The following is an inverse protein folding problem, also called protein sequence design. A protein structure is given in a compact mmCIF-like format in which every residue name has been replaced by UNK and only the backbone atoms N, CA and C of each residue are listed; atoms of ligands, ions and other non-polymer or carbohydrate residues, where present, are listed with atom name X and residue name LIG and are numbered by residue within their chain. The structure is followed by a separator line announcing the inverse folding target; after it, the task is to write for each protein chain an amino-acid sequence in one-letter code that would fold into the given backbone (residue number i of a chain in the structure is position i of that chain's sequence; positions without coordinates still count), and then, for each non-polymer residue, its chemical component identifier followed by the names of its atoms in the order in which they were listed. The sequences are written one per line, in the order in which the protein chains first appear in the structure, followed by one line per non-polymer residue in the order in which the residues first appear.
data_IF_058329520991
#
_entry.id   IF_058329520991
#
_cell.length_a   1.000
_cell.length_b   1.000
_cell.length_c   1.000
_cell.angle_alpha   90.00
_cell.angle_beta   90.00
_cell.angle_gamma   90.00
#
_symmetry.space_group_name_H-M   'P 1'
#
loop_
_entity.id
_entity.type
_entity.pdbx_description
1 polymer ?
#
# COMPACT_ATOMS: atom_id res chain seq x y z
N UNK A 1 3.75 13.32 -66.03
CA UNK A 1 2.97 11.77 -66.27
C UNK A 1 1.52 12.19 -65.21
N UNK A 2 0.18 12.36 -65.88
CA UNK A 2 -0.84 12.80 -64.96
C UNK A 2 -1.82 11.31 -64.62
N UNK A 3 -1.15 10.35 -65.71
CA UNK A 3 -2.39 9.31 -65.72
C UNK A 3 -1.25 7.78 -64.70
N UNK A 4 -2.72 7.59 -63.98
CA UNK A 4 -2.59 6.84 -63.10
C UNK A 4 -2.02 5.26 -64.11
N UNK A 5 -0.73 4.62 -63.49
CA UNK A 5 -0.50 3.15 -64.51
C UNK A 5 -0.81 2.16 -63.38
N UNK A 6 -1.43 1.21 -63.56
CA UNK A 6 -1.53 0.31 -63.37
C UNK A 6 -0.48 -0.83 -63.59
N UNK A 7 0.77 -1.14 -62.72
CA UNK A 7 1.62 -2.05 -62.53
C UNK A 7 0.86 -3.82 -62.24
N UNK A 8 0.96 -4.71 -63.52
CA UNK A 8 0.54 -5.87 -63.32
C UNK A 8 1.60 -6.97 -63.58
N UNK A 9 1.48 -7.79 -63.34
CA UNK A 9 2.99 -8.76 -62.93
C UNK A 9 4.34 -7.98 -63.27
N UNK A 10 4.80 -7.05 -62.35
CA UNK A 10 6.15 -6.30 -62.00
C UNK A 10 6.58 -6.18 -60.93
N UNK A 11 7.80 -6.61 -60.95
CA UNK A 11 8.44 -6.89 -60.06
C UNK A 11 9.44 -5.21 -59.67
N UNK A 12 8.94 -4.39 -58.66
CA UNK A 12 9.63 -3.50 -57.90
C UNK A 12 11.21 -3.41 -57.42
N UNK A 13 11.99 -3.22 -57.94
CA UNK A 13 13.51 -3.62 -57.42
C UNK A 13 13.69 -1.89 -56.39
N UNK A 14 13.52 -2.03 -55.33
CA UNK A 14 14.12 -0.80 -54.86
C UNK A 14 13.05 0.56 -55.03
N UNK A 15 11.34 0.36 -54.61
CA UNK A 15 10.80 1.35 -55.20
C UNK A 15 10.85 2.07 -53.74
N UNK A 16 10.59 3.79 -53.55
CA UNK A 16 10.42 4.39 -53.45
C UNK A 16 9.18 4.62 -53.35
N UNK A 17 8.20 4.30 -52.25
CA UNK A 17 6.73 4.80 -51.88
C UNK A 17 6.63 5.58 -50.92
N UNK A 18 6.78 6.65 -51.48
CA UNK A 18 6.03 7.55 -50.24
C UNK A 18 4.72 7.87 -50.18
N UNK A 19 4.09 7.60 -50.61
CA UNK A 19 2.47 6.99 -50.26
C UNK A 19 2.21 5.93 -50.45
N UNK A 20 1.86 5.21 -49.29
CA UNK A 20 0.79 4.03 -49.48
C UNK A 20 -0.48 4.02 -49.10
N UNK A 21 -1.46 4.21 -50.14
CA UNK A 21 -2.59 4.43 -49.58
C UNK A 21 -3.86 2.89 -50.77
N UNK A 22 -4.87 2.59 -49.91
CA UNK A 22 -5.55 1.59 -50.88
C UNK A 22 -5.87 0.49 -49.79
N UNK A 23 -5.61 -0.54 -50.68
CA UNK A 23 -6.73 -1.73 -49.56
C UNK A 23 -4.96 -3.06 -49.31
N UNK A 24 -3.85 -2.19 -49.42
CA UNK A 24 -2.72 -3.25 -48.80
C UNK A 24 -2.68 -2.21 -47.58
N UNK A 25 -2.50 -1.19 -47.59
CA UNK A 25 -2.74 -0.61 -45.55
C UNK A 25 -4.05 -0.67 -44.91
N UNK A 26 -3.75 -1.52 -44.24
CA UNK A 26 -5.02 -1.28 -43.11
C UNK A 26 -4.73 -0.07 -42.04
N UNK A 27 -6.11 0.59 -42.52
CA UNK A 27 -6.74 1.61 -41.72
C UNK A 27 -7.53 1.95 -40.86
N UNK A 28 -8.48 0.62 -40.88
CA UNK A 28 -9.47 0.08 -40.39
C UNK A 28 -9.43 -1.35 -39.93
N UNK A 29 -10.32 -1.20 -38.97
CA UNK A 29 -10.50 -3.31 -38.81
C UNK A 29 -9.38 -4.08 -38.49
N UNK A 30 -9.39 -5.30 -38.41
CA UNK A 30 -8.29 -6.24 -38.04
C UNK A 30 -8.11 -6.82 -39.22
N UNK A 31 -6.75 -7.30 -39.89
CA UNK A 31 -6.91 -7.88 -40.67
C UNK A 31 -6.12 -9.65 -40.65
N UNK A 32 -6.10 -10.76 -40.90
CA UNK A 32 -5.77 -11.65 -40.93
C UNK A 32 -5.01 -12.22 -41.95
N UNK A 33 -4.17 -11.00 -42.35
CA UNK A 33 -3.61 -11.64 -44.04
C UNK A 33 -2.16 -10.85 -43.71
N UNK A 34 -1.23 -11.99 -43.54
CA UNK A 34 -0.17 -11.33 -43.15
C UNK A 34 0.89 -10.76 -44.41
N UNK A 35 0.19 -9.80 -45.43
CA UNK A 35 0.80 -9.61 -46.34
C UNK A 35 0.05 -8.21 -46.38
N UNK A 36 -0.41 -7.69 -45.46
CA UNK A 36 -0.83 -6.31 -45.26
C UNK A 36 0.16 -5.14 -44.47
N UNK A 37 0.39 -4.13 -44.56
CA UNK A 37 0.91 -3.35 -43.82
C UNK A 37 0.56 -2.39 -43.11
N UNK A 38 0.42 -2.23 -41.64
CA UNK A 38 -0.77 -1.55 -40.61
C UNK A 38 -0.16 0.42 -40.94
N UNK A 39 -0.83 1.23 -41.15
CA UNK A 39 -0.58 2.53 -40.81
C UNK A 39 0.14 2.36 -39.40
N UNK A 40 1.17 3.73 -39.38
CA UNK A 40 1.59 3.67 -37.66
C UNK A 40 0.51 4.27 -36.61
N UNK A 41 -0.76 4.79 -37.50
CA UNK A 41 -2.02 4.92 -36.60
C UNK A 41 -2.80 3.76 -35.94
N UNK A 42 -3.30 2.66 -36.91
CA UNK A 42 -3.49 1.27 -37.23
C UNK A 42 -2.59 0.41 -35.96
N UNK A 43 -1.75 1.01 -36.04
CA UNK A 43 -0.68 -0.13 -35.67
C UNK A 43 -0.67 0.35 -33.91
N UNK A 44 -0.44 1.24 -33.83
CA UNK A 44 -0.91 2.15 -32.72
C UNK A 44 -2.07 1.86 -31.44
N UNK A 45 -3.24 1.38 -32.13
CA UNK A 45 -4.82 1.61 -32.11
C UNK A 45 -4.51 -0.27 -32.06
N UNK A 46 -4.08 -1.21 -32.40
CA UNK A 46 -3.60 -2.57 -31.94
C UNK A 46 -2.95 -2.93 -30.91
N UNK A 47 -1.81 -2.54 -31.37
CA UNK A 47 -1.03 -2.97 -30.15
C UNK A 47 -0.72 -2.01 -28.49
N UNK A 48 -1.05 -0.98 -28.75
CA UNK A 48 -1.28 -0.40 -27.31
C UNK A 48 -2.66 0.22 -27.19
N UNK A 49 -3.88 -0.34 -27.39
CA UNK A 49 -5.30 -0.56 -27.23
C UNK A 49 -5.58 0.60 -26.69
N UNK A 50 -5.27 2.16 -27.04
CA UNK A 50 -5.78 2.85 -26.18
C UNK A 50 -6.98 3.73 -26.29
N UNK A 51 -7.75 3.18 -27.00
CA UNK A 51 -8.95 3.69 -27.44
C UNK A 51 -10.39 2.56 -27.62
N UNK A 52 -10.43 1.42 -27.52
CA UNK A 52 -11.18 0.41 -27.64
C UNK A 52 -11.60 -0.46 -27.35
N UNK A 53 -10.36 -1.19 -26.22
CA UNK A 53 -10.17 -2.15 -25.68
C UNK A 53 -9.68 -2.55 -24.49
N UNK A 54 -9.89 -2.16 -22.91
CA UNK A 54 -8.88 -3.00 -22.30
C UNK A 54 -8.13 -2.67 -21.27
N UNK A 55 -7.95 -1.10 -21.21
CA UNK A 55 -7.13 -0.51 -20.12
C UNK A 55 -8.11 -0.25 -18.89
N UNK A 56 -7.50 -0.96 -17.88
CA UNK A 56 -8.13 -0.56 -16.18
C UNK A 56 -7.00 0.35 -15.46
N UNK A 57 -8.22 1.63 -15.43
CA UNK A 57 -7.50 3.19 -14.85
C UNK A 57 -7.76 2.76 -13.34
N UNK A 58 -6.77 4.41 -12.93
CA UNK A 58 -7.48 4.04 -11.33
C UNK A 58 -8.44 4.71 -11.46
N UNK A 59 -9.13 3.86 -9.93
CA UNK A 59 -10.45 3.93 -9.52
C UNK A 59 -11.72 3.25 -10.26
N UNK A 60 -11.46 2.35 -11.27
CA UNK A 60 -12.00 1.77 -12.35
C UNK A 60 -12.44 -0.08 -11.34
N UNK A 61 -13.48 -0.38 -12.08
CA UNK A 61 -13.30 -1.69 -10.64
C UNK A 61 -13.10 -2.78 -11.62
N UNK A 62 -11.88 -3.39 -11.06
CA UNK A 62 -11.36 -4.82 -11.40
C UNK A 62 -12.57 -5.91 -11.27
N UNK A 63 -11.96 -6.85 -12.83
CA UNK A 63 -12.65 -7.63 -13.09
C UNK A 63 -11.84 -9.36 -13.55
N UNK A 64 -11.94 -9.96 -13.21
CA UNK A 64 -11.62 -11.35 -13.74
C UNK A 64 -11.44 -11.58 -15.49
N UNK A 65 -11.63 -10.75 -16.11
CA UNK A 65 -12.01 -10.76 -17.57
C UNK A 65 -10.44 -10.71 -17.80
N UNK A 66 -9.66 -11.36 -18.99
CA UNK A 66 -8.47 -11.28 -19.57
C UNK A 66 -8.23 -10.53 -20.72
N UNK A 67 -9.02 -9.49 -20.82
CA UNK A 67 -9.41 -8.44 -21.61
C UNK A 67 -8.97 -7.39 -22.05
N UNK A 68 -7.95 -6.98 -20.57
CA UNK A 68 -7.85 -5.65 -19.91
C UNK A 68 -6.06 -5.43 -19.63
N UNK A 69 -5.70 -4.57 -19.87
CA UNK A 69 -4.24 -4.50 -19.49
C UNK A 69 -4.55 -3.32 -18.11
N UNK A 70 -4.02 -3.77 -17.47
CA UNK A 70 -4.02 -2.55 -16.07
C UNK A 70 -3.17 -1.83 -16.48
N UNK A 71 -3.38 -0.33 -16.14
CA UNK A 71 -2.32 0.68 -16.04
C UNK A 71 -1.00 1.10 -15.15
N UNK A 72 -0.14 1.35 -15.22
CA UNK A 72 1.27 1.37 -13.66
C UNK A 72 -0.07 1.97 -12.44
N UNK A 73 -1.00 3.09 -12.89
CA UNK A 73 -1.56 3.75 -11.72
C UNK A 73 -2.48 2.38 -11.46
N UNK A 74 -3.25 2.29 -12.14
CA UNK A 74 -4.54 1.47 -11.75
C UNK A 74 -3.98 0.40 -10.68
N UNK A 75 -2.56 -0.66 -11.26
CA UNK A 75 -1.68 -1.69 -10.31
C UNK A 75 -1.72 -1.06 -9.17
N UNK A 76 -0.66 0.12 -8.94
CA UNK A 76 -0.56 0.81 -8.06
C UNK A 76 -1.68 1.06 -6.58
N UNK A 77 -2.77 1.57 -7.40
CA UNK A 77 -4.18 2.32 -6.71
C UNK A 77 -4.48 0.17 -5.89
N UNK A 78 -4.28 -0.72 -6.84
CA UNK A 78 -4.86 -2.05 -6.54
C UNK A 78 -3.71 -2.68 -5.47
N UNK A 79 -2.98 -2.54 -5.55
CA UNK A 79 -2.31 -2.71 -4.53
C UNK A 79 -1.91 -2.30 -3.27
N UNK A 80 -2.37 -1.02 -3.12
CA UNK A 80 -2.96 0.23 -1.99
C UNK A 80 -3.93 -0.43 -1.39
N UNK A 81 -5.19 -0.67 -2.44
CA UNK A 81 -6.06 -0.83 -1.92
C UNK A 81 -6.36 -2.37 -1.29
N UNK A 82 -5.50 -3.46 -1.70
CA UNK A 82 -5.43 -4.58 -1.38
C UNK A 82 -4.42 -4.36 0.22
N UNK A 83 -3.78 -3.54 0.18
CA UNK A 83 -2.76 -3.76 1.87
C UNK A 83 -3.93 -3.00 2.26
N UNK A 84 -4.55 -1.84 2.39
CA UNK A 84 -5.47 -1.48 3.13
C UNK A 84 -6.44 -2.53 3.74
N UNK A 85 -7.17 -3.34 2.67
CA UNK A 85 -8.16 -4.29 2.88
C UNK A 85 -7.57 -5.35 4.42
N UNK A 86 -6.25 -5.83 3.73
CA UNK A 86 -6.30 -6.70 5.03
C UNK A 86 -5.77 -5.94 6.25
N UNK A 87 -6.37 -4.81 6.28
CA UNK A 87 -6.00 -4.00 7.99
C UNK A 87 -4.44 -3.09 7.90
N UNK A 88 -4.25 -2.39 7.21
CA UNK A 88 -2.61 -2.22 7.33
C UNK A 88 -2.16 -2.14 8.70
N UNK A 89 -1.37 -2.66 8.44
CA UNK A 89 0.18 -2.94 9.59
C UNK A 89 1.45 -1.58 9.20
N UNK A 90 1.32 -0.92 10.32
CA UNK A 90 2.46 0.05 9.83
C UNK A 90 3.55 0.17 10.96
N UNK A 91 4.30 -0.44 11.12
CA UNK A 91 5.81 -0.55 12.18
C UNK A 91 6.42 0.95 11.94
N UNK A 92 6.54 1.73 13.19
CA UNK A 92 7.85 2.63 13.51
C UNK A 92 8.44 2.38 14.62
N UNK A 93 10.11 2.85 14.32
CA UNK A 93 10.77 3.04 15.39
C UNK A 93 10.31 3.18 16.53
N UNK A 94 9.88 4.21 16.94
CA UNK A 94 9.76 5.53 18.34
C UNK A 94 8.41 5.60 18.28
N UNK A 95 8.05 6.24 19.75
CA UNK A 95 6.65 7.04 19.38
C UNK A 95 6.90 8.59 19.12
N UNK A 96 8.01 8.64 18.85
CA UNK A 96 8.53 10.19 17.87
C UNK A 96 8.81 10.33 16.54
N UNK A 97 8.23 8.79 15.83
CA UNK A 97 8.08 8.92 14.49
C UNK A 97 7.11 8.48 13.81
N UNK A 98 6.10 9.18 14.58
CA UNK A 98 4.52 8.82 13.83
C UNK A 98 4.25 9.02 12.48
N UNK A 99 3.86 8.75 11.54
CA UNK A 99 3.39 9.36 9.75
C UNK A 99 2.92 10.92 9.80
N UNK A 100 3.17 11.80 8.83
CA UNK A 100 2.32 13.00 8.56
C UNK A 100 0.85 13.15 8.55
N UNK A 101 0.50 11.61 7.92
CA UNK A 101 -0.94 11.44 7.73
C UNK A 101 -1.00 10.76 8.64
N UNK A 102 -2.75 10.47 8.73
CA UNK A 102 -2.81 8.80 9.29
C UNK A 102 -2.65 8.00 8.54
N UNK A 103 -1.85 7.18 8.71
CA UNK A 103 -2.32 5.61 7.23
C UNK A 103 -4.06 5.32 7.35
N UNK A 104 -4.45 4.58 6.40
CA UNK A 104 -6.11 4.94 6.55
C UNK A 104 -6.71 4.57 7.23
N UNK A 105 -7.98 4.37 7.11
CA UNK A 105 -8.93 4.10 8.21
C UNK A 105 -10.06 3.29 7.23
N UNK A 106 -9.63 2.03 6.86
CA UNK A 106 -10.38 1.58 5.71
C UNK A 106 -11.57 1.17 6.28
N UNK A 107 -12.63 1.27 5.73
CA UNK A 107 -14.13 1.34 6.25
C UNK A 107 -14.22 1.49 7.98
N UNK A 108 -13.81 1.98 8.57
CA UNK A 108 -13.79 2.06 9.85
C UNK A 108 -12.67 1.40 11.02
N UNK A 109 -12.13 0.23 10.36
CA UNK A 109 -11.80 -0.41 10.96
C UNK A 109 -10.08 0.09 11.62
N UNK A 110 -9.47 1.05 10.91
CA UNK A 110 -8.38 1.72 10.99
C UNK A 110 -7.22 0.81 10.35
N UNK A 111 -5.82 1.18 10.53
CA UNK A 111 -4.82 0.35 10.29
C UNK A 111 -3.82 0.46 11.62
N UNK A 112 -3.42 -0.65 11.85
CA UNK A 112 -2.30 -1.11 13.33
C UNK A 112 -0.84 -0.30 13.01
N UNK A 113 -0.97 0.63 13.79
CA UNK A 113 0.68 0.90 14.04
C UNK A 113 1.03 0.13 14.97
N UNK A 114 2.07 -0.14 14.89
CA UNK A 114 3.28 -0.90 15.70
C UNK A 114 4.54 0.10 16.17
N UNK A 115 4.48 0.01 17.39
CA UNK A 115 5.83 0.40 17.66
C UNK A 115 6.58 0.29 18.76
N UNK A 116 7.78 0.37 17.50
CA UNK A 116 8.87 -0.88 18.16
C UNK A 116 9.12 -0.54 19.91
N UNK A 117 9.48 0.83 20.30
CA UNK A 117 10.00 0.81 21.50
C UNK A 117 9.66 2.42 22.13
N UNK A 118 8.88 2.43 23.44
CA UNK A 118 8.66 3.75 23.60
C UNK A 118 10.32 3.96 24.05
N UNK A 119 10.79 5.28 23.77
CA UNK A 119 11.90 5.78 24.38
C UNK A 119 11.52 5.89 25.57
N UNK A 120 10.95 7.38 25.88
CA UNK A 120 10.47 7.42 26.96
C UNK A 120 8.94 7.25 27.50
N UNK A 121 8.84 6.81 29.09
CA UNK A 121 7.48 6.37 29.80
C UNK A 121 6.44 7.70 29.64
N UNK A 122 5.31 7.20 29.48
CA UNK A 122 3.90 7.88 28.83
C UNK A 122 3.16 7.70 29.90
N UNK A 123 3.34 8.29 30.61
CA UNK A 123 1.71 8.17 32.38
C UNK A 123 0.84 9.28 31.25
N UNK A 124 -0.51 8.48 31.27
CA UNK A 124 -1.82 8.95 30.61
C UNK A 124 -2.71 9.84 31.58
N UNK A 125 -2.84 11.04 30.98
CA UNK A 125 -4.06 12.01 31.74
C UNK A 125 -5.38 11.42 31.52
N UNK A 126 -6.52 11.57 32.12
CA UNK A 126 -7.86 10.69 31.30
C UNK A 126 -7.73 9.81 30.81
N UNK A 127 -6.98 8.60 31.10
CA UNK A 127 -6.70 7.78 29.75
C UNK A 127 -6.15 8.23 28.18
N UNK A 128 -5.91 9.78 28.59
CA UNK A 128 -5.38 9.85 27.21
C UNK A 128 -3.72 10.44 27.32
N UNK A 129 -2.89 9.67 26.30
CA UNK A 129 -1.33 9.95 26.40
C UNK A 129 -1.06 11.04 25.25
N UNK A 130 -0.18 12.40 25.31
CA UNK A 130 0.04 13.20 24.22
C UNK A 130 1.36 13.68 24.15
N UNK A 131 1.87 13.30 23.30
CA UNK A 131 3.32 12.87 22.85
C UNK A 131 3.52 14.32 21.88
N UNK A 132 4.89 15.22 22.64
CA UNK A 132 4.83 16.56 22.30
C UNK A 132 6.17 16.16 20.84
N UNK A 133 5.96 16.52 19.72
CA UNK A 133 6.94 16.28 18.89
C UNK A 133 6.50 15.05 18.17
N UNK A 134 5.96 13.95 18.57
CA UNK A 134 5.63 12.64 18.20
C UNK A 134 5.58 12.62 16.36
N UNK A 135 5.49 13.45 15.75
CA UNK A 135 5.75 13.53 14.79
C UNK A 135 7.28 14.15 14.01
N UNK A 136 8.54 13.27 13.79
CA UNK A 136 9.67 13.98 13.61
C UNK A 136 9.96 14.54 12.16
N UNK A 137 9.05 14.60 11.01
CA UNK A 137 8.71 15.49 9.94
C UNK A 137 8.18 16.60 10.01
N UNK A 138 6.78 17.02 10.94
CA UNK A 138 6.89 18.44 11.16
C UNK A 138 6.38 18.78 12.45
N UNK A 139 6.86 18.35 13.36
CA UNK A 139 6.96 18.24 14.57
C UNK A 139 5.61 18.28 15.60
N UNK A 140 4.32 17.62 15.01
CA UNK A 140 2.77 17.51 15.45
C UNK A 140 3.00 17.13 16.77
N UNK A 141 1.86 17.25 17.18
CA UNK A 141 1.52 16.59 18.93
C UNK A 141 1.06 15.21 18.05
N UNK A 142 1.51 14.17 19.14
CA UNK A 142 0.62 13.03 18.58
C UNK A 142 -0.40 12.44 20.20
N UNK A 143 -1.72 11.67 19.53
CA UNK A 143 -2.29 11.65 20.68
C UNK A 143 -2.88 10.25 20.38
N UNK A 144 -2.58 9.35 21.77
CA UNK A 144 -2.88 8.67 22.29
C UNK A 144 -4.29 8.25 22.58
N UNK A 145 -5.42 7.98 22.93
CA UNK A 145 -6.57 7.87 23.62
C UNK A 145 -7.05 6.18 24.07
N UNK A 146 -7.89 5.96 24.72
CA UNK A 146 -7.91 4.75 25.49
C UNK A 146 -6.76 3.91 26.17
N UNK A 147 -5.82 4.50 27.00
CA UNK A 147 -4.67 4.35 27.35
C UNK A 147 -5.24 3.83 29.08
N UNK A 148 -6.42 4.26 29.55
CA UNK A 148 -7.21 3.85 31.03
C UNK A 148 -5.88 5.21 31.96
N UNK A 149 -5.39 3.84 32.88
CA UNK A 149 -4.11 4.24 33.55
C UNK A 149 -3.11 3.30 33.17
N UNK A 150 -3.02 2.62 31.91
CA UNK A 150 -1.66 2.22 31.19
C UNK A 150 -0.67 2.70 30.93
N UNK A 151 0.51 3.07 31.55
CA UNK A 151 1.69 3.59 31.61
C UNK A 151 2.50 2.98 29.99
N UNK A 152 2.37 3.73 28.94
CA UNK A 152 3.49 3.79 28.29
C UNK A 152 4.87 3.59 28.51
N UNK A 153 5.35 2.31 28.64
CA UNK A 153 6.88 2.40 29.50
C UNK A 153 7.91 2.24 28.76
N UNK A 154 8.82 3.38 29.19
CA UNK A 154 9.87 2.94 28.26
C UNK A 154 10.80 1.59 28.09
N UNK A 155 10.91 1.12 26.98
CA UNK A 155 11.53 -0.07 26.48
C UNK A 155 10.40 -0.91 26.10
N UNK A 156 8.96 -0.98 26.03
CA UNK A 156 8.34 -1.76 25.70
C UNK A 156 8.17 -1.12 24.15
N UNK A 157 7.22 -1.87 23.96
CA UNK A 157 6.53 -1.64 22.74
C UNK A 157 4.86 -1.01 22.69
N UNK A 158 4.68 -0.80 21.72
CA UNK A 158 3.19 -0.61 21.72
C UNK A 158 2.13 -1.09 20.61
N UNK A 159 1.09 -1.12 20.11
CA UNK A 159 0.06 -1.17 19.06
C UNK A 159 -0.93 -0.45 19.27
N UNK A 160 -1.32 0.77 18.38
CA UNK A 160 -2.02 1.67 18.39
C UNK A 160 -2.82 1.75 17.10
N UNK A 161 -4.22 1.94 16.89
CA UNK A 161 -4.82 1.79 15.85
C UNK A 161 -4.92 3.39 15.32
N UNK A 162 -5.29 3.60 14.27
CA UNK A 162 -5.58 5.00 13.08
C UNK A 162 -7.21 5.08 13.81
N UNK A 163 -6.87 6.69 13.40
CA UNK A 163 -8.49 7.18 13.59
C UNK A 163 -8.44 8.24 12.76
N UNK A 164 -9.69 8.83 12.67
CA UNK A 164 -10.10 9.94 11.35
C UNK A 164 -10.12 10.99 11.77
N UNK A 165 -9.57 11.52 12.92
CA UNK A 165 -8.85 12.26 13.82
C UNK A 165 -6.93 12.46 13.18
N UNK A 166 -7.04 13.49 12.24
CA UNK A 166 -5.12 13.69 11.98
C UNK A 166 -4.39 13.53 13.59
N UNK A 167 -3.56 12.50 13.45
CA UNK A 167 -2.34 12.65 14.58
C UNK A 167 -3.46 12.14 16.17
N UNK A 168 -4.09 11.45 15.79
CA UNK A 168 -5.12 10.79 16.75
C UNK A 168 -5.10 9.28 16.55
N UNK A 169 -4.77 8.66 17.66
CA UNK A 169 -4.63 7.14 17.45
C UNK A 169 -5.24 6.28 18.78
N UNK A 170 -5.91 5.29 18.61
CA UNK A 170 -6.53 4.39 19.87
C UNK A 170 -5.31 3.43 20.73
N UNK A 171 -5.16 3.40 21.74
CA UNK A 171 -4.22 2.02 22.25
C UNK A 171 -5.08 0.77 22.40
N UNK A 172 -4.59 -0.18 21.90
CA UNK A 172 -4.47 -1.27 21.96
C UNK A 172 -3.72 -2.25 22.98
N UNK A 173 -2.60 -2.53 22.82
CA UNK A 173 -2.00 -2.98 23.63
C UNK A 173 -0.47 -2.71 23.96
N UNK A 174 0.43 -2.99 25.52
CA UNK A 174 1.64 -2.74 25.26
C UNK A 174 2.33 -4.51 24.63
N UNK A 175 3.95 -4.38 24.00
CA UNK A 175 4.23 -5.61 23.37
C UNK A 175 5.86 -5.35 24.45
N UNK A 176 5.19 -6.25 25.35
CA UNK A 176 6.90 -7.02 26.55
C UNK A 176 8.32 -7.07 25.84
N UNK A 177 9.24 -6.60 26.29
CA UNK A 177 10.26 -7.46 25.73
C UNK A 177 10.15 -9.06 26.14
N UNK A 178 10.83 -9.95 25.26
CA UNK A 178 11.20 -11.13 25.53
C UNK A 178 11.98 -11.36 26.45
N UNK A 179 12.93 -10.80 27.06
CA UNK A 179 14.19 -10.90 28.09
C UNK A 179 13.39 -10.54 28.97
N UNK A 180 11.99 -9.81 29.70
CA UNK A 180 11.51 -9.31 30.36
C UNK A 180 10.29 -10.54 30.96
N UNK A 181 10.32 -10.89 29.63
CA UNK A 181 8.79 -11.96 30.20
C UNK A 181 9.84 -13.21 30.06
N UNK A 182 11.05 -13.57 30.32
CA UNK A 182 12.06 -14.69 30.56
C UNK A 182 12.20 -14.18 31.72
N UNK A 183 12.48 -12.92 32.11
CA UNK A 183 13.12 -12.90 33.43
C UNK A 183 12.10 -13.04 34.50
N UNK A 184 10.83 -12.54 34.49
CA UNK A 184 9.77 -12.97 35.63
C UNK A 184 9.00 -14.45 35.16
N UNK A 185 9.57 -14.78 34.18
CA UNK A 185 9.03 -16.26 34.44
C UNK A 185 10.22 -17.48 34.77
N UNK A 186 11.55 -16.66 35.23
CA UNK A 186 12.49 -17.51 35.62
C UNK A 186 12.17 -17.10 36.71
N UNK A 187 11.69 -16.04 37.58
CA UNK A 187 11.38 -15.61 39.20
C UNK A 187 10.33 -16.01 39.55
N UNK A 188 9.61 -16.81 38.70
CA UNK A 188 8.14 -17.44 39.07
C UNK A 188 8.16 -19.05 40.38
N UNK A 189 9.21 -19.35 39.87
CA UNK A 189 9.76 -20.38 41.00
C UNK A 189 9.75 -20.03 42.40
N UNK A 190 10.99 -18.86 42.37
CA UNK A 190 11.11 -18.26 43.39
C UNK A 190 9.67 -17.72 43.98
N UNK A 191 8.86 -17.14 43.80
CA UNK A 191 7.48 -16.78 43.97
C UNK A 191 6.93 -17.75 44.96
N UNK A 192 6.21 -18.74 44.02
CA UNK A 192 6.01 -20.19 44.81
C UNK A 192 6.76 -20.59 46.02
N UNK A 193 7.70 -20.51 46.11
CA UNK A 193 8.81 -20.82 47.22
C UNK A 193 8.24 -19.31 48.68
N UNK A 194 8.32 -18.80 48.12
CA UNK A 194 8.06 -17.59 48.97
C UNK A 194 6.75 -17.40 49.85
N UNK A 195 5.50 -17.53 48.90
CA UNK A 195 4.49 -17.71 49.07
C UNK A 195 4.07 -18.96 49.97
N UNK A 196 5.06 -20.61 49.81
CA UNK A 196 5.05 -21.56 50.80
C UNK A 196 5.49 -20.99 51.88
N UNK A 197 6.36 -20.28 52.41
CA UNK A 197 6.83 -20.07 53.77
C UNK A 197 6.20 -18.96 54.41
N UNK A 198 5.76 -18.13 53.51
CA UNK A 198 4.68 -17.10 54.66
C UNK A 198 3.50 -17.69 55.33
N UNK A 199 2.88 -19.34 55.05
CA UNK A 199 2.43 -19.86 56.12
C UNK A 199 3.41 -20.38 56.96
N UNK A 200 4.19 -20.39 57.15
CA UNK A 200 5.26 -20.97 58.10
C UNK A 200 5.89 -19.77 59.33
N UNK A 201 5.90 -18.48 58.99
CA UNK A 201 5.70 -17.50 59.58
C UNK A 201 4.65 -16.63 60.75
N UNK A 202 4.42 -17.73 61.47
CA UNK A 202 3.49 -17.25 62.96
C UNK A 202 3.77 -17.25 63.95
#
# INVERSE_FOLDING_TARGET
LTDAQTLTNKTLTTPVINDLSGTAVVTSGTSTSDNKVYSAKRAGEIFYGKDTVGEIQSGETWSSADDKVATTAAIDARIIDLVDDVGGFVPIASETVFPNTNPDVNNGAGTLISIKEIGTSRTPSSGTVTIANGNAANNATITITGCGSTVLSAGFGAIVETTTTLHTYTFHRLTPKATEVTTVAGISGNITTVAGIASNVT
#
